data_IF_771287758230
#
_entry.id   IF_771287758230
#
_cell.length_a   1.000
_cell.length_b   1.000
_cell.length_c   1.000
_cell.angle_alpha   90.00
_cell.angle_beta   90.00
_cell.angle_gamma   90.00
#
_symmetry.space_group_name_H-M   'P 1'
#
loop_
_entity.id
_entity.type
_entity.pdbx_description
1 polymer ?
#
# COMPACT_ATOMS: atom_id res chain seq x y z
N UNK A 1 19.88 -9.73 1.84
CA UNK A 1 18.73 -9.20 1.53
C UNK A 1 17.57 -9.87 2.41
N UNK A 2 16.48 -9.42 3.06
CA UNK A 2 14.96 -10.00 3.45
C UNK A 2 14.37 -10.01 2.32
N UNK A 3 13.32 -11.32 2.64
CA UNK A 3 12.69 -11.28 1.39
C UNK A 3 11.60 -10.24 1.05
N UNK A 4 10.96 -9.39 2.24
CA UNK A 4 9.86 -8.42 2.03
C UNK A 4 11.31 -7.13 1.27
N UNK A 5 12.25 -6.98 1.74
CA UNK A 5 12.71 -6.02 0.91
C UNK A 5 13.01 -6.25 -0.72
N UNK A 6 13.41 -7.82 -1.34
CA UNK A 6 13.27 -8.36 -2.45
C UNK A 6 11.70 -7.80 -3.09
N UNK A 7 10.82 -8.14 -2.19
CA UNK A 7 9.29 -7.85 -2.89
C UNK A 7 9.48 -6.09 -2.92
N UNK A 8 9.97 -5.62 -2.39
CA UNK A 8 10.05 -3.78 -2.73
C UNK A 8 10.21 -3.57 -3.45
N UNK A 9 11.55 -4.33 -3.78
CA UNK A 9 12.17 -3.66 -4.97
C UNK A 9 11.64 -4.24 -6.14
N UNK A 10 11.20 -5.51 -6.65
CA UNK A 10 9.99 -5.97 -7.43
C UNK A 10 9.12 -4.84 -7.71
N UNK A 11 8.42 -4.85 -6.61
CA UNK A 11 6.95 -3.45 -6.31
C UNK A 11 7.54 -2.33 -7.47
N UNK A 12 8.69 -1.85 -7.13
CA UNK A 12 9.43 -0.93 -7.43
C UNK A 12 9.83 -0.58 -9.25
N UNK A 13 10.20 -2.11 -9.36
CA UNK A 13 10.38 -2.21 -10.94
C UNK A 13 9.17 -2.07 -11.64
N UNK A 14 8.47 -2.75 -11.35
CA UNK A 14 7.37 -3.60 -12.03
C UNK A 14 5.83 -2.81 -12.14
N UNK A 15 5.68 -2.26 -10.82
CA UNK A 15 4.43 -1.31 -10.47
C UNK A 15 5.00 0.57 -9.98
N UNK A 16 6.19 0.77 -9.53
CA UNK A 16 6.78 1.83 -9.30
C UNK A 16 6.85 2.75 -9.97
N UNK A 17 5.87 2.57 -10.81
CA UNK A 17 5.65 3.71 -11.57
C UNK A 17 4.58 4.93 -11.16
N UNK A 18 4.26 6.03 -10.94
CA UNK A 18 3.76 6.96 -10.39
C UNK A 18 2.34 7.21 -10.70
N UNK A 19 1.23 7.09 -10.10
CA UNK A 19 -0.09 7.64 -10.85
C UNK A 19 -0.12 8.77 -11.60
N UNK A 20 -0.98 9.38 -12.74
CA UNK A 20 -1.22 10.61 -12.85
C UNK A 20 -2.36 11.79 -12.17
N UNK A 21 -2.80 11.10 -10.78
CA UNK A 21 -3.72 11.43 -10.30
C UNK A 21 -2.59 11.72 -9.19
N UNK A 22 -2.61 13.32 -9.21
CA UNK A 22 -2.60 13.83 -7.42
C UNK A 22 -3.77 13.90 -6.66
N UNK A 23 -2.96 14.18 -5.29
CA UNK A 23 -3.54 14.51 -4.20
C UNK A 23 -3.42 15.73 -3.48
N UNK A 24 -4.03 16.72 -3.22
CA UNK A 24 -4.03 18.03 -2.07
C UNK A 24 -4.75 18.16 -0.78
N UNK A 25 -3.93 18.02 -0.27
CA UNK A 25 -4.63 17.88 1.29
C UNK A 25 -3.72 18.74 2.25
N UNK A 26 -4.62 19.68 2.83
CA UNK A 26 -4.06 20.62 3.94
C UNK A 26 -4.13 19.84 5.26
N UNK A 27 -2.48 19.50 5.99
CA UNK A 27 -2.08 18.90 7.31
C UNK A 27 -2.65 20.10 8.34
N UNK A 28 -2.62 19.03 9.55
CA UNK A 28 -2.93 20.21 10.77
C UNK A 28 -1.42 20.88 10.97
N UNK A 29 -2.00 21.86 11.88
CA UNK A 29 -0.48 22.28 12.11
C UNK A 29 0.30 21.42 12.92
N UNK A 30 0.10 20.87 13.55
CA UNK A 30 0.95 19.61 14.06
C UNK A 30 1.58 18.86 12.88
N UNK A 31 0.91 17.92 12.32
CA UNK A 31 1.86 17.30 11.67
C UNK A 31 2.13 18.17 10.59
N UNK A 32 1.95 18.93 9.82
CA UNK A 32 2.72 19.74 8.89
C UNK A 32 4.17 20.53 10.15
N UNK A 33 4.07 20.78 10.94
CA UNK A 33 5.16 20.70 11.66
C UNK A 33 6.37 19.94 12.06
N UNK A 34 5.63 18.55 12.03
CA UNK A 34 6.23 17.44 12.36
C UNK A 34 7.09 16.76 10.75
N UNK A 35 6.24 17.48 9.78
CA UNK A 35 6.64 16.92 8.00
C UNK A 35 7.99 17.82 7.95
N UNK A 36 8.13 19.09 8.48
CA UNK A 36 8.97 20.22 8.43
C UNK A 36 9.94 19.39 9.09
N UNK A 37 9.98 19.50 10.39
CA UNK A 37 10.95 18.59 11.20
C UNK A 37 12.10 17.92 10.60
N UNK A 38 11.13 16.85 9.94
CA UNK A 38 11.66 15.41 9.27
C UNK A 38 12.64 16.32 8.00
N UNK A 39 12.32 16.86 7.17
CA UNK A 39 12.70 17.61 5.78
C UNK A 39 14.33 17.97 6.05
N UNK A 40 14.51 19.08 7.30
CA UNK A 40 15.21 19.80 8.05
C UNK A 40 16.33 18.59 8.46
N UNK A 41 15.63 17.26 9.04
CA UNK A 41 16.64 16.33 9.54
C UNK A 41 17.16 15.73 8.46
N UNK A 42 16.65 15.77 7.28
CA UNK A 42 16.83 14.89 5.88
C UNK A 42 17.09 15.63 4.92
N UNK A 43 18.18 16.78 4.63
CA UNK A 43 18.13 17.79 3.71
C UNK A 43 18.48 17.21 2.60
N UNK A 44 18.89 15.93 2.33
CA UNK A 44 19.34 15.04 1.00
C UNK A 44 18.13 14.02 0.23
N UNK A 45 17.37 14.07 1.12
CA UNK A 45 16.27 13.72 0.79
C UNK A 45 14.59 14.51 0.51
N UNK A 46 14.14 14.32 -0.66
CA UNK A 46 13.25 15.51 -1.65
C UNK A 46 12.35 15.13 -0.79
N UNK A 47 11.16 16.47 -0.65
CA UNK A 47 10.22 16.68 0.48
C UNK A 47 9.38 15.75 -0.13
N UNK A 48 9.17 15.51 -1.41
CA UNK A 48 8.20 14.67 -2.38
C UNK A 48 8.05 13.28 -2.04
N UNK A 49 9.57 12.66 -1.91
CA UNK A 49 9.84 11.08 -1.94
C UNK A 49 9.74 11.03 -0.35
N UNK A 50 9.71 11.78 0.83
CA UNK A 50 9.43 11.87 1.73
C UNK A 50 8.36 11.36 2.26
N UNK A 51 7.24 12.50 1.62
CA UNK A 51 5.68 11.86 1.51
C UNK A 51 5.51 10.68 1.15
N UNK A 52 5.90 10.21 -0.36
CA UNK A 52 5.77 8.85 -0.74
C UNK A 52 5.93 8.26 -0.11
N UNK A 53 7.11 7.71 0.68
CA UNK A 53 7.61 6.65 1.41
C UNK A 53 6.80 6.67 3.04
N UNK A 54 6.21 7.88 3.27
CA UNK A 54 5.40 7.77 4.31
C UNK A 54 3.64 7.94 3.75
N UNK A 55 3.47 8.16 3.36
CA UNK A 55 2.21 7.41 2.80
C UNK A 55 2.24 5.87 2.08
N UNK A 56 3.39 5.57 1.55
CA UNK A 56 3.38 4.62 1.21
C UNK A 56 3.28 3.27 2.80
N UNK A 57 4.07 3.53 3.82
CA UNK A 57 4.27 2.74 4.92
C UNK A 57 2.78 3.27 5.93
N UNK A 58 2.07 4.32 5.46
CA UNK A 58 1.01 4.19 6.70
C UNK A 58 0.00 3.86 5.73
N UNK A 59 -0.01 3.01 4.46
CA UNK A 59 -0.72 2.37 3.78
C UNK A 59 -0.80 0.62 4.29
N UNK A 60 0.55 0.43 4.22
CA UNK A 60 1.12 -1.08 4.83
C UNK A 60 0.64 -0.87 6.31
N UNK A 61 0.90 -0.17 6.69
CA UNK A 61 0.43 -0.55 8.11
C UNK A 61 -1.23 -0.65 8.35
N UNK A 62 -1.95 0.06 7.61
CA UNK A 62 -3.33 0.14 7.63
C UNK A 62 -3.36 -1.17 7.45
N UNK A 63 -3.01 -1.72 6.48
CA UNK A 63 -3.32 -3.07 6.01
C UNK A 63 -3.16 -3.96 7.05
N UNK A 64 -2.25 -4.42 6.70
CA UNK A 64 -1.48 -5.41 8.10
C UNK A 64 -2.18 -5.20 9.70
N UNK A 65 -2.65 -4.24 9.84
CA UNK A 65 -3.76 -4.29 10.79
C UNK A 65 -5.13 -4.88 10.90
N UNK A 66 -5.24 -5.05 10.05
CA UNK A 66 -6.94 -5.56 9.18
C UNK A 66 -7.16 -7.06 9.77
N UNK A 67 -8.16 -7.30 10.40
CA UNK A 67 -8.01 -8.38 11.23
C UNK A 67 -8.63 -9.43 10.73
N UNK A 68 -8.13 -10.87 11.02
CA UNK A 68 -8.75 -12.24 10.22
C UNK A 68 -10.02 -12.44 11.03
N UNK A 69 -10.89 -12.59 10.09
CA UNK A 69 -12.55 -13.12 10.77
C UNK A 69 -12.73 -14.56 9.66
N UNK A 70 -12.59 -15.48 10.44
CA UNK A 70 -13.22 -16.65 9.87
C UNK A 70 -14.09 -17.10 9.34
N UNK A 71 -14.53 -17.36 8.30
CA UNK A 71 -15.86 -17.23 7.60
C UNK A 71 -16.67 -18.63 7.87
N UNK A 72 -17.56 -19.41 7.07
CA UNK A 72 -18.10 -20.49 7.40
C UNK A 72 -17.03 -21.63 6.38
N UNK A 73 -16.49 -21.54 5.25
CA UNK A 73 -15.89 -22.63 3.72
C UNK A 73 -14.57 -22.37 4.69
N UNK A 74 -14.26 -23.56 4.30
CA UNK A 74 -12.93 -24.11 4.56
C UNK A 74 -12.32 -23.90 3.05
N UNK A 75 -11.23 -22.87 3.16
CA UNK A 75 -10.35 -22.37 1.86
C UNK A 75 -9.10 -23.36 1.61
N UNK A 76 -8.55 -24.32 2.75
CA UNK A 76 -7.38 -25.09 2.30
C UNK A 76 -7.06 -25.69 4.26
N UNK A 77 -6.39 -26.50 4.00
CA UNK A 77 -6.03 -27.27 5.24
C UNK A 77 -4.68 -27.19 5.27
N UNK A 78 -4.50 -26.66 6.94
CA UNK A 78 -3.12 -26.71 6.76
C UNK A 78 -1.69 -28.12 6.67
N UNK A 79 -0.29 -27.73 7.06
CA UNK A 79 -0.12 -28.77 7.37
C UNK A 79 -0.14 -30.10 8.46
N UNK A 80 -0.83 -30.16 9.33
CA UNK A 80 -1.22 -31.19 10.69
C UNK A 80 -2.69 -31.90 10.08
N UNK A 81 -3.54 -30.92 8.54
CA UNK A 81 -4.98 -31.24 8.68
C UNK A 81 -5.72 -30.74 8.91
N UNK A 82 -5.19 -29.38 9.97
CA UNK A 82 -6.32 -28.57 10.10
C UNK A 82 -7.26 -28.01 9.16
N UNK A 83 -8.55 -27.63 9.15
CA UNK A 83 -9.25 -26.81 8.39
C UNK A 83 -8.78 -25.46 8.69
N UNK A 84 -8.67 -24.47 7.34
CA UNK A 84 -8.24 -23.14 7.81
C UNK A 84 -9.56 -22.51 6.87
N UNK A 85 -9.96 -22.11 7.32
CA UNK A 85 -11.33 -21.32 7.45
C UNK A 85 -11.34 -19.80 6.68
N UNK A 86 -11.85 -19.34 5.56
CA UNK A 86 -12.03 -18.61 4.50
C UNK A 86 -11.85 -16.71 5.39
N UNK A 87 -11.18 -15.78 5.12
CA UNK A 87 -10.78 -14.74 5.82
C UNK A 87 -11.78 -14.04 5.15
N UNK A 88 -13.10 -13.81 6.17
CA UNK A 88 -14.39 -13.14 5.79
C UNK A 88 -14.02 -11.22 6.18
N UNK A 89 -12.67 -11.12 7.31
CA UNK A 89 -12.54 -9.72 7.06
C UNK A 89 -12.24 -8.99 6.02
N UNK A 90 -11.59 -7.37 6.89
CA UNK A 90 -11.45 -6.32 5.16
C UNK A 90 -10.00 -6.75 4.22
N UNK A 91 -9.76 -7.34 5.11
CA UNK A 91 -8.31 -7.80 4.29
C UNK A 91 -8.70 -8.43 2.56
N UNK A 92 -9.80 -9.27 2.00
CA UNK A 92 -9.98 -9.69 0.99
C UNK A 92 -10.58 -8.60 0.25
N UNK A 93 -11.81 -8.14 0.87
CA UNK A 93 -12.58 -6.71 -0.16
C UNK A 93 -11.25 -5.70 -0.01
N UNK A 94 -10.36 -5.44 0.56
CA UNK A 94 -9.39 -4.44 0.24
C UNK A 94 -8.64 -4.88 -0.87
N UNK A 95 -7.64 -6.31 -1.15
CA UNK A 95 -7.09 -6.47 -1.77
C UNK A 95 -7.63 -6.69 -3.44
N UNK A 96 -9.46 -7.16 -2.97
CA UNK A 96 -10.07 -6.86 -4.54
C UNK A 96 -10.28 -5.43 -5.16
N UNK A 97 -10.40 -4.60 -3.94
CA UNK A 97 -10.84 -3.30 -4.52
C UNK A 97 -9.42 -2.54 -5.18
N UNK A 98 -8.26 -3.12 -4.44
CA UNK A 98 -6.82 -2.51 -4.86
C UNK A 98 -6.41 -2.90 -6.56
N UNK A 99 -6.67 -4.36 -6.63
CA UNK A 99 -7.15 -4.92 -7.73
C UNK A 99 -7.60 -3.98 -8.91
N UNK A 100 -8.72 -3.55 -8.75
CA UNK A 100 -9.74 -2.90 -9.52
C UNK A 100 -9.30 -1.53 -9.71
N UNK A 101 -8.74 -0.97 -8.98
CA UNK A 101 -8.52 0.67 -8.80
C UNK A 101 -6.92 0.87 -9.29
N UNK A 102 -6.15 -0.28 -9.39
CA UNK A 102 -4.58 -0.60 -9.93
C UNK A 102 -5.17 -0.82 -11.83
N UNK A 103 -6.15 -1.56 -11.44
CA UNK A 103 -6.88 -1.74 -13.71
C UNK A 103 -6.87 -0.60 -14.23
N UNK A 104 -8.19 0.45 -13.70
CA UNK A 104 -8.27 1.61 -13.69
C UNK A 104 -7.37 2.72 -13.40
N UNK A 105 -6.28 2.92 -13.17
CA UNK A 105 -5.13 3.81 -13.20
C UNK A 105 -4.45 2.90 -14.66
N UNK A 106 -3.89 1.68 -14.74
CA UNK A 106 -3.17 1.53 -15.58
C UNK A 106 -4.47 1.54 -17.33
N UNK A 107 -5.34 1.84 -17.18
CA UNK A 107 -6.33 1.97 -18.48
C UNK A 107 -6.26 3.19 -18.56
N UNK A 108 -6.52 4.19 -18.01
CA UNK A 108 -6.10 5.63 -17.96
C UNK A 108 -4.80 5.97 -18.67
N UNK A 109 -3.87 5.40 -18.00
CA UNK A 109 -2.29 5.53 -18.19
C UNK A 109 -2.27 5.22 -20.11
N UNK A 110 -2.87 4.14 -20.31
CA UNK A 110 -2.31 3.10 -21.75
C UNK A 110 -3.46 4.80 -22.34
N UNK A 111 -4.64 5.07 -22.21
CA UNK A 111 -5.55 6.00 -23.01
C UNK A 111 -4.57 7.27 -23.29
N UNK A 112 -4.13 7.82 -21.97
CA UNK A 112 -3.23 8.91 -22.15
C UNK A 112 -1.63 8.80 -22.74
N UNK A 113 -1.86 7.97 -23.05
CA UNK A 113 -0.25 7.71 -23.97
C UNK A 113 -0.54 7.50 -25.68
N UNK A 114 -1.34 7.41 -25.83
CA UNK A 114 -2.58 8.17 -27.26
C UNK A 114 -2.49 8.74 -27.65
#
# INVERSE_FOLDING_TARGET
>A
MKLNTLMAYWEKEFSGQLSEEGYQIKLSEEDAARLEALCEMFPKYPREDLLRDLISSALTEVTSSFPYIAGKEIAACDEEGDPMYADIGPTPKFLNLTRKHLKQIHKTKEASAH
#
